data_IF_134842247368
#
_entry.id   IF_134842247368
#
_cell.length_a   1.000
_cell.length_b   1.000
_cell.length_c   1.000
_cell.angle_alpha   90.00
_cell.angle_beta   90.00
_cell.angle_gamma   90.00
#
_symmetry.space_group_name_H-M   'P 1'
#
loop_
_entity.id
_entity.type
_entity.pdbx_description
1 polymer ?
#
# COMPACT_ATOMS: atom_id res chain seq x y z
N UNK A 1 -16.04 -1.77 -19.89
CA UNK A 1 -16.12 -2.18 -18.58
C UNK A 1 -15.99 -0.79 -17.14
N UNK A 2 -17.00 -0.09 -16.43
CA UNK A 2 -16.95 0.41 -15.77
C UNK A 2 -16.07 0.22 -14.06
N UNK A 3 -15.32 1.38 -13.98
CA UNK A 3 -14.49 0.72 -12.53
C UNK A 3 -14.69 2.20 -11.54
N UNK A 4 -15.06 1.85 -10.08
CA UNK A 4 -14.71 3.07 -8.89
C UNK A 4 -13.41 2.46 -9.01
N UNK A 5 -12.70 3.60 -8.26
CA UNK A 5 -11.58 3.68 -7.53
C UNK A 5 -11.26 4.72 -6.52
N UNK A 6 -11.41 4.12 -5.27
CA UNK A 6 -11.38 4.89 -4.10
C UNK A 6 -9.80 5.40 -3.76
N UNK A 7 -8.97 6.49 -2.86
CA UNK A 7 -7.86 6.33 -3.15
C UNK A 7 -6.76 6.84 -4.62
N UNK A 8 -7.88 7.43 -5.74
CA UNK A 8 -7.16 7.47 -6.70
C UNK A 8 -5.53 8.34 -6.73
N UNK A 9 -6.07 9.39 -5.87
CA UNK A 9 -5.35 10.84 -6.17
C UNK A 9 -3.83 10.68 -5.36
N UNK A 10 -3.98 9.23 -4.85
CA UNK A 10 -2.75 8.58 -4.06
C UNK A 10 -1.80 7.95 -4.72
N UNK A 11 -0.34 7.87 -4.07
CA UNK A 11 0.82 6.83 -4.76
C UNK A 11 0.07 5.76 -5.57
N UNK A 12 -0.38 4.64 -5.14
CA UNK A 12 -0.72 3.11 -5.96
C UNK A 12 -1.92 3.90 -6.89
N UNK A 13 -3.01 4.32 -6.06
CA UNK A 13 -4.18 4.36 -6.92
C UNK A 13 -3.94 5.61 -8.06
N UNK A 14 -3.10 6.51 -8.56
CA UNK A 14 -2.86 6.79 -9.18
C UNK A 14 -2.34 6.25 -10.15
N UNK A 15 -1.27 5.13 -10.22
CA UNK A 15 -1.00 4.43 -11.19
C UNK A 15 -2.03 3.37 -11.81
N UNK A 16 -2.69 3.06 -10.64
CA UNK A 16 -3.72 2.19 -10.88
C UNK A 16 -5.01 2.65 -11.89
N UNK A 17 -5.11 3.93 -11.64
CA UNK A 17 -6.10 4.90 -12.29
C UNK A 17 -5.52 4.62 -13.96
N UNK A 18 -4.16 4.67 -14.30
CA UNK A 18 -3.58 5.08 -15.22
C UNK A 18 -4.06 3.63 -16.13
N UNK A 19 -3.56 2.68 -15.35
CA UNK A 19 -3.42 1.27 -15.93
C UNK A 19 -4.75 0.58 -16.17
N UNK A 20 -6.13 1.13 -14.84
CA UNK A 20 -7.31 0.54 -15.72
C UNK A 20 -7.93 1.53 -17.21
N UNK A 21 -7.16 2.71 -17.36
CA UNK A 21 -7.63 3.34 -18.45
C UNK A 21 -6.86 3.12 -19.87
N UNK A 22 -5.34 2.77 -19.93
CA UNK A 22 -4.59 1.57 -20.58
C UNK A 22 -5.59 0.33 -21.07
N UNK A 23 -5.83 -0.19 -20.07
CA UNK A 23 -6.76 -1.73 -20.15
C UNK A 23 -7.86 -1.15 -20.62
N UNK A 24 -8.68 -0.13 -21.08
CA UNK A 24 -10.14 0.05 -21.37
C UNK A 24 -11.15 0.20 -20.50
N UNK A 25 -10.90 0.42 -19.48
CA UNK A 25 -12.24 0.68 -18.28
C UNK A 25 -12.30 2.43 -18.25
N UNK A 26 -13.67 2.33 -18.22
CA UNK A 26 -14.20 3.92 -17.88
C UNK A 26 -14.34 4.04 -16.12
N UNK A 27 -13.31 4.91 -15.83
CA UNK A 27 -12.77 5.03 -14.23
C UNK A 27 -13.44 6.05 -13.85
N UNK A 28 -14.33 6.08 -12.61
CA UNK A 28 -14.10 7.24 -11.89
C UNK A 28 -13.73 7.19 -10.57
N UNK A 29 -13.59 8.15 -10.40
CA UNK A 29 -12.03 8.45 -9.02
C UNK A 29 -12.90 8.89 -7.93
N UNK A 30 -13.45 8.72 -6.74
CA UNK A 30 -13.85 8.88 -5.79
C UNK A 30 -13.10 9.75 -4.96
N UNK A 31 -13.41 11.17 -4.83
CA UNK A 31 -12.53 11.89 -4.35
C UNK A 31 -12.91 12.79 -3.64
N UNK A 32 -12.26 13.52 -2.38
CA UNK A 32 -12.64 14.29 -1.43
C UNK A 32 -12.60 16.09 -2.03
N UNK A 33 -13.60 16.83 -1.34
CA UNK A 33 -13.39 18.40 -2.24
C UNK A 33 -12.04 19.11 -2.19
N UNK A 34 -11.15 18.48 -1.14
CA UNK A 34 -10.01 18.92 -0.91
C UNK A 34 -9.06 18.30 -1.45
N UNK A 35 -9.33 16.95 -2.54
CA UNK A 35 -8.37 15.98 -2.64
C UNK A 35 -7.41 16.89 -3.84
N UNK A 36 -5.98 16.75 -3.62
CA UNK A 36 -4.96 17.08 -4.77
C UNK A 36 -4.68 16.08 -5.71
N UNK A 37 -5.42 16.52 -6.98
CA UNK A 37 -5.85 16.02 -8.14
C UNK A 37 -4.51 15.83 -9.09
N UNK A 38 -3.21 16.22 -8.83
CA UNK A 38 -1.75 16.59 -9.42
C UNK A 38 -2.07 15.22 -10.59
N UNK A 39 -2.16 14.27 -9.80
CA UNK A 39 -1.49 12.69 -10.43
C UNK A 39 -3.32 11.78 -11.04
N UNK A 40 -4.05 12.72 -11.47
CA UNK A 40 -5.50 12.18 -12.16
C UNK A 40 -5.69 13.30 -13.09
N UNK A 41 -4.80 14.37 -12.85
CA UNK A 41 -5.76 15.47 -13.66
C UNK A 41 -5.17 15.52 -15.00
N UNK A 42 -6.02 15.76 -16.34
CA UNK A 42 -5.57 15.63 -17.48
C UNK A 42 -5.80 14.15 -18.25
N UNK A 43 -6.22 13.23 -17.03
CA UNK A 43 -6.81 11.95 -17.28
C UNK A 43 -8.23 11.61 -17.97
N UNK A 44 -8.60 11.07 -18.39
CA UNK A 44 -9.55 11.12 -19.04
C UNK A 44 -10.59 9.65 -18.13
N UNK A 45 -11.02 10.42 -16.93
CA UNK A 45 -11.59 10.16 -15.53
C UNK A 45 -12.47 10.89 -15.36
N UNK A 46 -14.29 10.46 -14.84
CA UNK A 46 -14.80 10.49 -14.48
C UNK A 46 -14.86 10.99 -12.48
N UNK A 47 -14.88 12.30 -11.79
CA UNK A 47 -14.79 12.43 -10.61
C UNK A 47 -16.14 12.63 -10.13
N UNK A 48 -16.22 11.15 -8.88
CA UNK A 48 -17.08 11.21 -7.97
C UNK A 48 -16.92 11.75 -6.88
N UNK A 49 -17.71 13.14 -6.07
CA UNK A 49 -17.52 13.99 -5.04
C UNK A 49 -17.95 13.00 -3.74
N UNK A 50 -17.01 12.40 -2.51
CA UNK A 50 -17.26 11.68 -1.75
C UNK A 50 -16.03 11.40 -0.96
N UNK A 51 -16.72 11.17 0.93
CA UNK A 51 -15.62 10.59 1.78
C UNK A 51 -15.90 9.10 2.04
N UNK A 52 -15.29 8.19 2.06
CA UNK A 52 -15.20 6.91 2.45
C UNK A 52 -15.48 7.38 4.33
N UNK A 53 -15.26 8.32 4.75
CA UNK A 53 -15.70 8.15 6.50
C UNK A 53 -17.60 8.76 6.46
N UNK A 54 -17.56 9.38 5.32
CA UNK A 54 -19.16 9.84 5.37
C UNK A 54 -19.89 9.15 4.62
N UNK A 55 -20.77 8.26 5.27
CA UNK A 55 -22.52 7.22 4.54
C UNK A 55 -22.90 7.86 3.11
N UNK A 56 -23.17 9.10 3.75
CA UNK A 56 -24.16 9.74 2.85
C UNK A 56 -23.64 10.18 2.13
N UNK A 57 -22.38 10.63 1.75
CA UNK A 57 -21.55 11.44 0.45
C UNK A 57 -21.94 10.03 -0.71
N UNK A 58 -22.00 8.75 -0.18
CA UNK A 58 -21.17 7.54 -0.88
C UNK A 58 -22.81 7.16 -1.47
N UNK A 59 -23.78 7.67 -1.53
CA UNK A 59 -25.47 7.37 -2.29
C UNK A 59 -25.71 6.96 -3.38
N UNK A 60 -24.59 7.69 -4.66
CA UNK A 60 -23.87 7.85 -5.88
C UNK A 60 -23.18 6.93 -6.33
N UNK A 61 -22.70 5.81 -5.04
CA UNK A 61 -22.12 4.73 -5.81
C UNK A 61 -22.53 3.98 -6.16
N UNK A 62 -23.00 3.61 -7.78
CA UNK A 62 -23.82 2.65 -8.38
C UNK A 62 -23.35 2.40 -9.65
N UNK A 63 -23.92 1.33 -10.10
CA UNK A 63 -23.71 0.84 -12.07
C UNK A 63 -22.30 0.81 -12.06
N UNK A 64 -21.42 -0.04 -11.05
CA UNK A 64 -19.93 -0.44 -11.34
C UNK A 64 -19.83 -1.70 -11.95
N UNK A 65 -19.04 -2.16 -12.55
CA UNK A 65 -18.55 -3.42 -12.73
C UNK A 65 -17.52 -3.85 -11.53
N UNK A 66 -16.46 -3.07 -11.27
CA UNK A 66 -15.61 -3.58 -10.05
C UNK A 66 -15.36 -2.02 -9.59
N UNK A 67 -15.38 -2.14 -8.38
CA UNK A 67 -14.49 -1.42 -7.34
C UNK A 67 -13.17 -1.97 -6.51
N UNK A 68 -12.20 -0.68 -6.64
CA UNK A 68 -11.00 -0.60 -6.35
C UNK A 68 -10.77 -0.01 -5.16
N UNK A 69 -10.75 -0.89 -4.12
CA UNK A 69 -10.39 0.53 -2.85
C UNK A 69 -9.13 0.56 -2.20
N UNK A 70 -8.47 1.58 -2.46
CA UNK A 70 -7.36 2.17 -2.13
C UNK A 70 -7.32 2.99 -0.91
N UNK A 71 -8.57 4.09 -0.52
CA UNK A 71 -8.39 4.43 0.12
C UNK A 71 -8.18 4.36 1.86
N UNK A 72 -7.24 5.30 2.34
CA UNK A 72 -7.14 5.01 3.77
C UNK A 72 -5.81 5.71 4.15
N UNK A 73 -5.57 6.19 5.29
CA UNK A 73 -4.39 6.49 5.75
C UNK A 73 -3.29 5.72 6.22
N UNK A 74 -1.86 5.86 5.76
CA UNK A 74 -0.76 4.97 6.37
C UNK A 74 -0.09 5.73 7.38
N UNK A 75 -0.32 7.06 7.66
CA UNK A 75 -0.02 7.90 8.42
C UNK A 75 -1.10 9.03 9.43
N UNK A 76 -1.54 8.36 10.53
CA UNK A 76 -2.66 9.08 11.31
C UNK A 76 -2.01 9.59 12.43
N UNK A 77 -2.73 10.99 12.75
CA UNK A 77 -2.52 11.58 14.00
C UNK A 77 -2.51 11.25 15.26
N UNK A 78 -3.63 10.57 15.11
CA UNK A 78 -4.03 9.19 16.46
C UNK A 78 -4.70 8.05 15.86
N UNK A 79 -4.72 7.53 17.07
CA UNK A 79 -5.44 6.14 16.79
C UNK A 79 -6.94 6.04 16.10
N UNK A 80 -7.72 7.05 16.62
CA UNK A 80 -9.20 7.22 15.94
C UNK A 80 -9.03 7.73 14.65
N UNK A 81 -8.34 8.22 13.99
CA UNK A 81 -8.36 9.03 12.72
C UNK A 81 -8.22 7.56 11.99
N UNK A 82 -7.08 7.22 12.51
CA UNK A 82 -6.58 5.66 11.92
C UNK A 82 -7.57 4.44 11.41
N UNK A 83 -8.63 4.44 12.89
CA UNK A 83 -9.64 3.72 12.46
C UNK A 83 -10.56 4.32 11.75
N UNK A 84 -11.32 5.57 11.72
CA UNK A 84 -12.40 6.59 11.03
C UNK A 84 -11.99 5.63 9.25
N UNK A 85 -9.99 6.60 8.71
CA UNK A 85 -10.01 6.20 7.73
C UNK A 85 -10.09 4.61 7.19
N UNK A 86 -9.54 3.69 7.80
CA UNK A 86 -9.31 2.94 7.53
C UNK A 86 -10.17 1.30 7.49
N UNK A 87 -10.69 1.27 8.66
CA UNK A 87 -11.57 0.37 9.31
C UNK A 87 -12.75 0.90 8.92
N UNK A 88 -13.48 1.84 9.79
CA UNK A 88 -14.99 2.29 9.28
C UNK A 88 -15.39 2.83 8.06
N UNK A 89 -14.13 3.38 7.18
CA UNK A 89 -14.11 3.96 5.83
C UNK A 89 -14.91 2.42 4.85
N UNK A 90 -13.65 1.85 5.24
CA UNK A 90 -13.84 0.23 4.48
C UNK A 90 -15.45 0.01 4.61
N UNK A 91 -16.13 -0.34 5.88
CA UNK A 91 -17.63 -0.68 6.34
C UNK A 91 -18.04 0.40 5.39
N UNK A 92 -18.28 1.58 5.56
CA UNK A 92 -19.22 2.20 4.88
C UNK A 92 -18.88 1.83 2.94
N UNK A 93 -17.94 2.04 2.34
CA UNK A 93 -18.02 1.46 1.14
C UNK A 93 -18.37 0.16 1.00
N UNK A 94 -18.32 -0.71 1.14
CA UNK A 94 -18.49 -2.07 1.82
C UNK A 94 -20.15 -1.97 1.57
N UNK A 95 -20.28 -0.97 2.59
CA UNK A 95 -22.01 -1.02 2.68
C UNK A 95 -23.00 -0.49 1.65
N UNK A 96 -22.13 0.69 0.96
CA UNK A 96 -22.78 1.28 0.02
C UNK A 96 -22.74 0.90 -1.40
N UNK A 97 -21.45 -0.36 -1.76
CA UNK A 97 -21.71 -1.11 -2.90
C UNK A 97 -22.60 -2.09 -2.78
N UNK A 98 -22.45 -3.08 -1.74
CA UNK A 98 -23.76 -3.54 -1.70
C UNK A 98 -25.11 -3.65 -1.80
N UNK A 99 -25.08 -2.33 -1.47
CA UNK A 99 -26.81 -1.13 -1.65
C UNK A 99 -26.94 -1.34 -3.26
N UNK A 100 -25.91 -0.21 -3.47
CA UNK A 100 -25.99 -0.04 -5.31
C UNK A 100 -26.01 -0.82 -6.37
N UNK A 101 -24.95 -1.93 -5.65
CA UNK A 101 -24.06 -2.59 -7.04
C UNK A 101 -24.27 -4.24 -7.07
N UNK A 102 -25.76 -4.34 -7.29
CA UNK A 102 -26.17 -5.79 -7.38
C UNK A 102 -25.03 -6.64 -8.53
N UNK A 103 -24.58 -6.03 -9.21
CA UNK A 103 -24.37 -6.64 -10.60
C UNK A 103 -22.66 -6.36 -10.56
N UNK A 104 -22.27 -6.43 -9.05
CA UNK A 104 -20.65 -6.05 -9.31
C UNK A 104 -19.52 -7.29 -9.73
N UNK A 105 -18.91 -7.17 -10.50
CA UNK A 105 -17.73 -8.58 -10.75
C UNK A 105 -17.07 -8.45 -9.95
N UNK A 106 -16.30 -7.75 -9.20
CA UNK A 106 -15.18 -7.54 -7.81
C UNK A 106 -15.25 -6.37 -7.48
N UNK A 107 -15.13 -6.60 -5.99
CA UNK A 107 -14.71 -5.30 -5.16
C UNK A 107 -12.96 -6.11 -4.83
N UNK A 108 -11.98 -4.88 -5.02
CA UNK A 108 -10.96 -5.91 -4.79
C UNK A 108 -10.44 -4.61 -3.78
N UNK A 109 -10.24 -5.09 -2.55
CA UNK A 109 -9.48 -4.17 -1.39
C UNK A 109 -8.13 -4.24 -1.48
N UNK A 110 -7.09 -3.05 -1.27
CA UNK A 110 -6.15 -3.08 -0.99
C UNK A 110 -6.02 -2.94 0.38
N UNK A 111 -5.30 -3.98 1.00
CA UNK A 111 -4.85 -4.06 2.52
C UNK A 111 -3.21 -3.79 2.88
N UNK A 112 -2.53 -4.80 3.44
CA UNK A 112 -1.27 -4.22 3.94
C UNK A 112 -0.50 -5.85 4.17
N UNK A 113 0.41 -6.11 4.17
CA UNK A 113 1.23 -7.15 5.07
C UNK A 113 1.28 -6.71 6.32
N UNK A 114 1.42 -5.29 6.83
CA UNK A 114 0.84 -5.00 8.49
C UNK A 114 -0.18 -5.73 8.46
N UNK A 115 -1.42 -6.03 7.77
CA UNK A 115 -2.32 -6.69 8.64
C UNK A 115 -1.97 -8.38 9.42
N UNK A 116 -1.62 -9.19 7.97
CA UNK A 116 -0.95 -9.97 8.86
C UNK A 116 0.01 -10.03 9.96
N UNK A 117 1.04 -8.95 9.84
CA UNK A 117 2.04 -9.05 11.07
C UNK A 117 3.47 -8.88 10.33
N UNK A 118 4.56 -9.04 11.13
CA UNK A 118 5.59 -9.79 11.06
C UNK A 118 5.76 -11.27 10.97
N UNK A 119 6.88 -11.69 10.25
CA UNK A 119 7.13 -12.84 10.70
C UNK A 119 7.81 -13.25 12.05
N UNK A 120 7.15 -14.50 12.61
CA UNK A 120 7.61 -14.38 13.74
C UNK A 120 8.56 -15.37 13.60
N UNK A 121 9.26 -15.99 12.99
CA UNK A 121 10.45 -17.29 13.15
C UNK A 121 11.33 -16.96 11.92
N UNK A 122 11.01 -15.70 11.10
CA UNK A 122 12.40 -15.49 9.77
C UNK A 122 11.36 -16.11 7.89
N UNK A 123 10.33 -16.83 8.64
CA UNK A 123 10.14 -17.71 7.41
C UNK A 123 9.14 -16.35 6.41
N UNK A 124 8.49 -16.25 5.39
CA UNK A 124 7.88 -15.48 4.99
C UNK A 124 6.45 -16.03 5.32
N UNK A 125 5.64 -14.95 5.46
CA UNK A 125 4.03 -14.93 6.33
C UNK A 125 3.57 -15.62 4.94
N UNK A 126 2.54 -16.61 5.04
CA UNK A 126 1.60 -17.02 4.18
C UNK A 126 0.85 -16.22 4.56
N UNK A 127 -0.17 -16.48 3.65
CA UNK A 127 -2.24 -15.82 3.59
C UNK A 127 -2.43 -16.71 4.58
N UNK A 128 -2.38 -17.88 5.17
CA UNK A 128 -2.78 -19.07 6.52
C UNK A 128 -2.56 -18.84 7.25
N UNK A 129 -1.05 -18.22 7.87
CA UNK A 129 -0.53 -17.74 9.17
C UNK A 129 -1.90 -16.84 9.78
N UNK A 130 -1.51 -17.09 10.85
CA UNK A 130 -2.05 -16.49 12.04
C UNK A 130 -2.17 -14.69 12.13
N UNK A 131 -3.36 -14.05 11.80
CA UNK A 131 -2.75 -12.40 11.58
C UNK A 131 -1.97 -11.77 12.96
N UNK A 132 -1.32 -11.15 13.04
CA UNK A 132 -0.73 -10.44 14.26
C UNK A 132 0.01 -9.47 14.42
N UNK A 133 -0.69 -8.26 13.97
CA UNK A 133 -0.72 -6.84 13.62
C UNK A 133 -0.05 -6.06 14.94
N UNK A 134 1.37 -5.51 14.85
CA UNK A 134 1.99 -5.34 15.93
C UNK A 134 1.56 -3.58 15.66
N UNK A 135 1.22 -2.71 14.74
CA UNK A 135 0.81 -1.44 14.88
C UNK A 135 -1.05 -0.75 14.39
N UNK A 136 -0.73 0.08 15.07
CA UNK A 136 -2.70 0.19 14.68
C UNK A 136 -2.96 0.98 13.05
N UNK A 137 -2.66 0.93 12.37
CA UNK A 137 -2.53 0.95 11.23
C UNK A 137 -2.91 -0.48 10.58
N UNK A 138 -1.63 -1.77 10.83
CA UNK A 138 -2.37 -3.53 10.83
C UNK A 138 -3.37 -3.48 10.89
N UNK A 139 -3.47 -3.57 12.51
CA UNK A 139 -5.05 -3.57 12.64
C UNK A 139 -6.16 -2.93 12.07
N UNK A 140 -6.04 -1.69 11.77
CA UNK A 140 -7.01 -0.96 11.32
C UNK A 140 -7.75 -1.57 9.59
N UNK A 141 -6.30 -2.10 9.03
CA UNK A 141 -6.66 -2.86 7.57
C UNK A 141 -6.90 -4.02 8.19
N UNK A 142 -6.46 -4.92 8.96
CA UNK A 142 -7.10 -6.01 9.43
C UNK A 142 -8.80 -5.90 9.58
N UNK A 143 -9.48 -5.03 10.04
CA UNK A 143 -10.41 -4.23 10.50
C UNK A 143 -11.14 -4.41 9.33
N UNK A 144 -10.43 -3.46 8.32
CA UNK A 144 -11.12 -3.63 6.97
C UNK A 144 -11.23 -4.75 6.21
N UNK A 145 -10.40 -5.83 6.36
CA UNK A 145 -10.42 -7.16 5.58
C UNK A 145 -11.74 -7.63 6.27
N UNK A 146 -12.17 -7.68 7.80
CA UNK A 146 -13.12 -8.53 8.30
C UNK A 146 -14.22 -7.79 7.73
N UNK A 147 -14.66 -6.19 7.35
CA UNK A 147 -16.07 -5.90 6.51
C UNK A 147 -15.69 -6.83 5.03
N UNK A 148 -14.78 -6.52 4.47
CA UNK A 148 -14.77 -7.05 3.00
C UNK A 148 -15.01 -9.15 3.19
N UNK A 149 -14.33 -9.62 3.61
CA UNK A 149 -14.76 -10.80 4.05
C UNK A 149 -16.25 -10.64 4.29
N UNK A 150 -17.12 -10.32 5.00
CA UNK A 150 -18.28 -9.93 5.23
C UNK A 150 -18.99 -9.91 4.09
N UNK A 151 -18.69 -10.09 2.69
CA UNK A 151 -18.99 -9.75 1.83
C UNK A 151 -19.64 -11.32 1.12
N UNK A 152 -19.24 -12.42 1.82
CA UNK A 152 -19.10 -13.51 1.31
C UNK A 152 -20.90 -13.62 1.08
N UNK A 153 -20.84 -15.03 -0.18
CA UNK A 153 -21.60 -15.26 -0.30
C UNK A 153 -23.15 -14.13 -0.84
N UNK A 154 -22.76 -13.03 -0.36
CA UNK A 154 -23.39 -11.92 -1.32
C UNK A 154 -22.71 -10.75 -2.17
N UNK A 155 -21.52 -10.93 -2.66
CA UNK A 155 -21.03 -10.31 -3.77
C UNK A 155 -19.18 -10.63 -3.55
N UNK A 156 -18.73 -10.82 -5.03
CA UNK A 156 -17.38 -11.54 -5.09
C UNK A 156 -16.15 -10.40 -4.88
N UNK A 157 -15.67 -11.05 -3.97
CA UNK A 157 -14.38 -10.35 -3.32
C UNK A 157 -12.93 -10.60 -3.90
N UNK A 158 -12.14 -9.96 -3.69
CA UNK A 158 -10.56 -10.13 -3.38
C UNK A 158 -9.72 -8.79 -2.35
N UNK A 159 -9.16 -9.78 -1.64
CA UNK A 159 -7.97 -8.63 -0.41
C UNK A 159 -6.73 -8.86 -1.27
N UNK A 160 -5.62 -7.74 -1.14
CA UNK A 160 -4.66 -7.88 -1.64
C UNK A 160 -3.81 -7.29 -0.42
N UNK A 161 -3.10 -8.16 0.33
CA UNK A 161 -1.74 -7.74 1.59
C UNK A 161 -0.65 -7.45 0.31
N UNK A 162 -0.37 -6.01 -0.23
CA UNK A 162 1.26 -5.68 -0.41
C UNK A 162 2.06 -5.82 0.82
N UNK A 163 3.50 -6.20 0.11
CA UNK A 163 4.53 -5.48 1.09
C UNK A 163 4.70 -4.08 0.84
N UNK A 164 6.19 -3.81 0.85
CA UNK A 164 6.69 -2.38 1.23
C UNK A 164 6.59 -2.46 -0.70
N UNK A 165 5.66 -1.55 -0.86
CA UNK A 165 5.40 -0.52 -2.55
C UNK A 165 6.19 0.17 -2.43
N UNK A 166 6.75 0.49 -3.47
CA UNK A 166 8.21 1.87 -3.83
C UNK A 166 7.74 1.61 -5.71
N UNK A 167 8.38 3.06 -5.74
CA UNK A 167 8.45 3.55 -6.82
C UNK A 167 8.07 5.16 -7.50
N UNK A 168 7.68 5.27 -8.72
CA UNK A 168 7.27 6.89 -8.59
C UNK A 168 6.69 7.37 -8.08
N UNK A 169 6.35 8.72 -7.85
CA UNK A 169 5.36 9.36 -7.09
C UNK A 169 5.25 8.70 -5.61
N UNK A 170 6.01 7.65 -4.75
CA UNK A 170 6.47 7.49 -3.60
C UNK A 170 6.58 8.44 -2.84
N UNK A 171 6.31 9.13 -1.59
CA UNK A 171 6.59 9.90 -0.58
C UNK A 171 7.32 9.23 0.89
N UNK A 172 6.92 7.83 0.90
CA UNK A 172 7.74 7.21 1.66
C UNK A 172 9.23 6.97 2.18
N UNK A 173 9.08 5.82 0.57
CA UNK A 173 10.57 5.59 0.43
C UNK A 173 11.68 7.00 -0.05
N UNK A 174 10.88 7.59 -0.21
CA UNK A 174 12.26 9.28 -0.77
C UNK A 174 12.71 9.42 0.61
N UNK A 175 12.13 9.37 1.61
CA UNK A 175 13.15 9.56 3.13
C UNK A 175 14.75 8.72 2.93
N UNK A 176 14.74 7.74 2.77
CA UNK A 176 15.64 6.94 2.59
C UNK A 176 16.32 7.20 1.45
N UNK A 177 16.32 7.79 0.08
CA UNK A 177 16.63 8.16 -0.92
C UNK A 177 17.68 9.56 -0.30
N UNK A 178 16.97 10.48 0.36
CA UNK A 178 17.49 11.73 0.87
C UNK A 178 18.38 11.70 2.04
N UNK A 179 18.39 10.54 2.62
CA UNK A 179 19.47 9.94 3.79
C UNK A 179 20.97 9.50 2.92
N UNK A 180 20.25 8.28 1.96
CA UNK A 180 21.59 8.30 1.13
C UNK A 180 22.46 8.96 0.45
N UNK A 181 21.48 9.87 -0.06
CA UNK A 181 21.92 11.03 -0.97
C UNK A 181 22.85 12.23 0.37
N UNK A 182 22.24 12.67 0.89
CA UNK A 182 23.14 13.18 1.93
C UNK A 182 24.16 12.30 3.07
N UNK A 183 24.58 11.19 2.35
CA UNK A 183 25.67 10.15 2.92
C UNK A 183 25.76 9.95 4.36
N UNK A 184 24.80 9.99 5.18
CA UNK A 184 24.34 9.56 6.25
C UNK A 184 23.06 8.34 6.70
N UNK A 185 23.42 7.26 7.35
CA UNK A 185 22.20 6.76 6.94
C UNK A 185 22.04 5.81 8.69
N UNK A 186 20.92 6.35 9.42
CA UNK A 186 21.10 4.84 10.84
C UNK A 186 21.04 3.55 10.27
N UNK A 187 21.40 2.68 10.95
CA UNK A 187 21.44 1.37 10.64
C UNK A 187 21.42 1.10 12.29
N UNK A 188 20.26 -0.44 12.24
CA UNK A 188 19.79 -0.55 13.54
C UNK A 188 20.08 -2.28 13.61
N UNK A 189 21.28 -2.69 12.64
CA UNK A 189 21.44 -3.97 12.15
C UNK A 189 20.36 -4.57 11.04
N UNK A 190 20.82 -5.85 10.73
CA UNK A 190 19.93 -6.89 9.96
C UNK A 190 18.46 -7.09 10.28
N UNK A 191 17.60 -6.74 9.23
CA UNK A 191 16.55 -6.41 9.00
C UNK A 191 16.01 -7.10 7.98
N UNK A 192 15.20 -8.03 6.94
CA UNK A 192 14.62 -8.33 5.93
C UNK A 192 13.16 -8.19 5.64
N UNK A 193 12.95 -7.82 4.24
CA UNK A 193 11.77 -7.08 4.06
C UNK A 193 11.80 -7.60 2.43
N UNK A 194 10.44 -8.00 2.05
CA UNK A 194 9.62 -8.27 1.15
C UNK A 194 9.40 -6.88 0.24
N UNK A 195 9.88 -6.35 -0.97
CA UNK A 195 9.03 -5.84 -1.67
C UNK A 195 8.15 -5.65 -2.72
N UNK A 196 7.73 -4.82 -3.89
CA UNK A 196 6.92 -4.86 -4.86
C UNK A 196 7.12 -3.07 -5.72
N UNK A 197 7.58 -3.57 -6.77
CA UNK A 197 7.13 -2.05 -7.86
C UNK A 197 5.82 -1.67 -7.84
N UNK A 198 5.69 -0.63 -8.22
CA UNK A 198 4.24 -0.10 -7.85
C UNK A 198 3.15 -0.58 -9.53
N UNK A 199 4.05 -0.84 -10.51
CA UNK A 199 3.49 -1.12 -11.71
C UNK A 199 3.71 -2.46 -12.00
N UNK A 200 4.26 -3.67 -11.02
CA UNK A 200 3.62 -4.91 -10.91
C UNK A 200 2.96 -4.96 -9.82
N UNK A 201 2.42 -4.30 -8.79
CA UNK A 201 1.56 -4.21 -7.64
C UNK A 201 0.24 -4.29 -8.63
N UNK A 202 0.34 -2.65 -9.66
CA UNK A 202 -0.84 -2.69 -10.19
C UNK A 202 -1.32 -3.59 -10.97
N UNK A 203 -0.48 -4.43 -11.89
CA UNK A 203 -0.56 -5.81 -12.90
C UNK A 203 -1.34 -6.99 -11.88
N UNK A 204 -0.84 -6.66 -10.55
CA UNK A 204 -1.79 -7.73 -10.11
C UNK A 204 -2.87 -7.42 -9.43
N UNK A 205 -2.84 -6.27 -8.99
CA UNK A 205 -4.85 -5.32 -8.61
C UNK A 205 -5.60 -6.08 -9.98
N UNK A 206 -5.19 -6.15 -11.12
CA UNK A 206 -5.16 -5.85 -12.55
C UNK A 206 -6.25 -7.48 -12.72
N UNK A 207 -5.37 -8.01 -12.79
CA UNK A 207 -4.97 -9.42 -12.88
C UNK A 207 -6.27 -10.15 -11.52
N UNK A 208 -6.30 -10.17 -9.79
CA UNK A 208 -6.90 -10.19 -9.15
C UNK A 208 -8.45 -9.97 -9.39
N UNK A 209 -8.49 -8.89 -10.10
CA UNK A 209 -10.22 -8.26 -10.89
C UNK A 209 -10.76 -9.22 -11.25
N UNK A 210 -9.56 -9.77 -12.59
CA UNK A 210 -10.12 -10.31 -13.69
C UNK A 210 -10.54 -12.22 -13.49
N UNK A 211 -9.62 -12.67 -12.88
CA UNK A 211 -9.63 -14.38 -12.15
C UNK A 211 -10.80 -14.49 -11.50
N UNK A 212 -11.45 -15.77 -11.73
CA UNK A 212 -12.42 -16.35 -10.99
C UNK A 212 -12.13 -16.55 -9.40
N UNK A 213 -10.60 -17.38 -9.85
CA UNK A 213 -10.01 -18.15 -8.92
C UNK A 213 -9.49 -16.96 -7.66
N UNK A 214 -9.60 -15.94 -7.80
CA UNK A 214 -9.51 -14.82 -7.10
C UNK A 214 -10.55 -14.15 -6.14
N UNK A 215 -11.56 -14.65 -6.38
CA UNK A 215 -13.28 -14.28 -6.01
C UNK A 215 -12.96 -15.15 -4.27
N UNK A 216 -13.52 -14.14 -3.53
CA UNK A 216 -13.40 -14.72 -1.81
C UNK A 216 -11.97 -14.77 -1.29
N UNK A 217 -10.65 -14.44 -2.02
CA UNK A 217 -9.34 -14.81 -1.61
C UNK A 217 -8.53 -13.35 -1.13
N UNK A 218 -7.46 -13.97 -0.23
CA UNK A 218 -6.42 -13.16 0.13
C UNK A 218 -5.39 -13.19 -0.30
N UNK A 219 -4.34 -12.57 -0.98
CA UNK A 219 -3.13 -12.94 -1.91
C UNK A 219 -2.28 -11.81 -1.06
N UNK A 220 -1.38 -12.10 -0.57
CA UNK A 220 0.15 -11.57 -0.48
C UNK A 220 0.84 -11.36 -1.69
N UNK A 221 1.31 -9.89 -1.95
CA UNK A 221 1.91 -9.72 -3.12
C UNK A 221 3.58 -8.51 -3.08
N UNK A 222 4.37 -9.45 -3.53
CA UNK A 222 5.65 -8.92 -3.21
C UNK A 222 6.57 -9.64 -4.86
N UNK A 223 7.52 -9.35 -4.90
CA UNK A 223 8.40 -9.73 -5.99
C UNK A 223 9.06 -10.89 -5.79
N UNK A 224 8.55 -11.92 -4.77
CA UNK A 224 9.36 -12.57 -4.39
C UNK A 224 10.47 -12.92 -3.73
N UNK A 225 11.64 -11.99 -3.83
CA UNK A 225 12.57 -12.34 -3.42
C UNK A 225 12.87 -11.12 -1.64
N UNK A 226 13.56 -11.39 -1.04
CA UNK A 226 13.79 -11.45 0.68
C UNK A 226 15.37 -10.64 0.12
N UNK A 227 14.78 -9.59 0.55
CA UNK A 227 15.70 -8.04 1.04
C UNK A 227 16.50 -7.72 2.44
N UNK A 228 17.64 -8.08 2.66
CA UNK A 228 18.24 -6.96 3.80
C UNK A 228 18.21 -5.50 3.68
N UNK A 229 18.55 -5.46 4.99
CA UNK A 229 18.53 -4.08 5.04
C UNK A 229 19.73 -3.20 4.24
N UNK A 230 20.76 -4.17 4.27
CA UNK A 230 22.08 -3.84 3.42
C UNK A 230 21.73 -3.59 1.86
N UNK A 231 21.30 -5.01 1.33
CA UNK A 231 20.80 -4.92 -0.06
C UNK A 231 20.01 -3.65 -0.33
N UNK A 232 19.22 -3.70 0.50
CA UNK A 232 18.25 -2.47 0.37
C UNK A 232 18.76 -0.52 0.29
N UNK A 233 19.49 -0.49 1.04
CA UNK A 233 20.91 0.48 1.41
C UNK A 233 22.02 0.82 -0.19
N UNK A 234 22.06 -0.60 -0.43
CA UNK A 234 23.01 -0.98 -1.59
C UNK A 234 22.56 -0.42 -3.07
N UNK A 235 21.18 -0.99 -3.17
CA UNK A 235 20.74 -0.86 -4.23
C UNK A 235 20.14 0.63 -4.28
N UNK A 236 19.92 1.52 -3.26
CA UNK A 236 19.82 3.14 -3.40
C UNK A 236 20.63 3.78 -3.80
N UNK A 237 21.64 2.91 -3.34
CA UNK A 237 23.26 4.11 -3.12
C UNK A 237 24.09 3.74 -4.27
N UNK A 238 23.74 2.90 -5.36
CA UNK A 238 23.80 2.36 -6.83
C UNK A 238 23.16 3.26 -7.54
N UNK A 239 21.47 3.31 -7.18
CA UNK A 239 20.91 4.61 -8.06
C UNK A 239 21.28 5.88 -8.40
N UNK A 240 21.87 5.99 -7.02
CA UNK A 240 22.09 7.81 -6.29
C UNK A 240 23.77 7.78 -6.78
N UNK A 241 24.72 6.44 -7.03
CA UNK A 241 25.69 6.96 -6.97
C UNK A 241 26.81 7.32 -5.93
N UNK A 242 25.88 7.39 -5.06
CA UNK A 242 26.48 7.91 -3.76
C UNK A 242 27.00 6.44 -2.86
N UNK A 243 28.10 6.65 -1.43
CA UNK A 243 28.51 5.50 -0.43
C UNK A 243 28.14 6.11 0.89
N UNK A 244 26.70 6.06 1.69
CA UNK A 244 26.73 6.81 2.72
C UNK A 244 27.39 6.03 4.04
N UNK A 245 27.34 6.78 4.85
CA UNK A 245 28.19 5.89 6.20
C UNK A 245 27.16 6.10 6.98
N UNK A 246 27.22 4.38 7.29
CA UNK A 246 26.03 3.51 8.30
C UNK A 246 25.90 4.14 9.60
N UNK A 247 25.39 4.81 10.16
CA UNK A 247 25.81 5.10 11.95
C UNK A 247 24.66 3.95 12.80
N UNK A 248 25.81 3.46 13.30
CA UNK A 248 25.30 2.09 14.02
C UNK A 248 24.25 2.80 15.07
N UNK A 249 23.04 2.31 15.35
CA UNK A 249 21.67 3.44 16.34
C UNK A 249 21.78 2.03 17.13
N UNK A 250 21.59 1.51 18.17
CA UNK A 250 21.26 0.18 18.70
C UNK A 250 19.70 0.44 19.20
N UNK A 251 18.68 -0.75 19.10
CA UNK A 251 17.37 -0.79 18.55
C UNK A 251 16.70 0.23 20.10
N UNK A 252 17.31 -0.15 21.03
CA UNK A 252 17.05 0.44 22.35
C UNK A 252 16.83 2.07 22.72
N UNK A 253 17.20 2.81 20.95
CA UNK A 253 17.37 4.03 21.30
C UNK A 253 16.59 3.99 19.93
N UNK A 254 16.04 3.28 19.75
CA UNK A 254 14.81 4.21 18.47
C UNK A 254 13.58 4.35 18.86
N UNK A 255 12.99 4.41 20.46
CA UNK A 255 12.00 5.07 21.06
C UNK A 255 12.20 5.94 21.71
N UNK A 256 13.19 6.65 21.77
CA UNK A 256 14.05 8.20 21.72
C UNK A 256 14.08 8.94 21.13
N UNK A 257 14.22 8.45 19.77
CA UNK A 257 14.58 9.19 18.46
C UNK A 257 13.01 9.57 17.70
N UNK A 258 11.99 8.14 17.97
CA UNK A 258 10.73 8.78 17.79
C UNK A 258 9.85 10.05 18.65
N UNK A 259 10.27 9.67 19.96
CA UNK A 259 9.72 11.08 20.89
C UNK A 259 10.73 12.28 20.34
N UNK A 260 11.93 12.40 19.84
CA UNK A 260 12.83 13.43 19.39
C UNK A 260 11.99 14.20 18.31
N UNK A 261 11.62 12.68 16.99
CA UNK A 261 11.46 13.55 15.77
C UNK A 261 9.40 13.72 15.81
N UNK A 262 8.73 13.21 16.72
CA UNK A 262 7.67 13.73 17.10
C UNK A 262 7.13 15.05 17.49
N UNK A 263 8.02 15.35 18.00
CA UNK A 263 7.79 16.63 18.65
C UNK A 263 8.56 17.77 17.72
N UNK A 264 9.55 17.72 16.62
CA UNK A 264 9.82 18.26 15.96
C UNK A 264 9.19 18.85 14.71
N UNK A 265 7.87 18.11 14.15
CA UNK A 265 7.11 18.24 13.04
C UNK A 265 5.71 17.64 13.21
N UNK A 266 4.75 18.07 13.26
CA UNK A 266 3.57 17.38 13.27
C UNK A 266 3.72 16.85 11.75
N UNK A 267 3.68 15.32 11.21
CA UNK A 267 4.02 14.90 9.79
C UNK A 267 4.80 14.39 9.89
N UNK A 268 5.64 13.94 10.92
CA UNK A 268 7.26 13.12 10.46
C UNK A 268 7.22 11.88 10.13
N UNK A 269 8.17 10.81 9.24
CA UNK A 269 7.81 10.00 8.86
C UNK A 269 7.94 9.03 9.84
N UNK A 270 8.50 9.08 11.56
CA UNK A 270 8.42 8.13 12.19
C UNK A 270 7.93 8.78 13.24
N UNK A 271 5.99 7.95 12.80
CA UNK A 271 5.36 7.86 14.15
C UNK A 271 5.55 6.99 15.15
N UNK A 272 4.72 7.07 16.55
CA UNK A 272 4.82 6.06 16.80
C UNK A 272 4.33 4.43 16.70
N UNK A 273 3.33 4.47 15.37
CA UNK A 273 3.14 3.06 14.88
C UNK A 273 4.59 2.59 14.08
N UNK A 274 5.09 3.22 13.14
CA UNK A 274 6.05 3.00 12.52
C UNK A 274 7.13 2.27 13.33
N UNK A 275 7.70 3.01 14.57
CA UNK A 275 8.07 3.17 15.73
C UNK A 275 8.21 1.10 15.96
N UNK A 276 6.86 0.61 16.67
CA UNK A 276 6.23 -0.56 16.38
C UNK A 276 6.63 -1.54 15.71
N UNK A 277 6.56 -1.12 14.12
CA UNK A 277 6.92 -1.76 12.80
C UNK A 277 8.43 -2.29 13.18
N UNK A 278 9.07 -1.50 13.19
CA UNK A 278 10.88 -1.22 13.46
C UNK A 278 11.47 -1.90 14.41
N UNK A 279 10.98 -2.50 15.23
CA UNK A 279 11.15 -3.29 16.39
C UNK A 279 11.55 -4.66 15.87
N UNK A 280 10.83 -5.04 14.63
CA UNK A 280 10.58 -6.60 14.25
C UNK A 280 11.54 -6.34 12.89
N UNK A 281 12.08 -7.28 13.20
CA UNK A 281 13.41 -7.47 12.29
C UNK A 281 12.66 -8.10 10.83
N UNK A 282 11.92 -8.91 10.41
CA UNK A 282 11.20 -9.75 9.04
C UNK A 282 9.50 -9.28 9.04
N UNK A 283 9.94 -8.27 7.95
CA UNK A 283 8.87 -7.97 6.95
C UNK A 283 8.57 -8.91 5.83
N UNK A 284 8.94 -10.32 5.91
CA UNK A 284 8.29 -11.06 4.72
C UNK A 284 7.49 -11.56 4.45
N UNK A 285 7.19 -11.99 2.98
CA UNK A 285 5.77 -12.37 2.87
C UNK A 285 5.89 -13.28 1.27
N UNK A 286 5.12 -14.88 1.81
CA UNK A 286 5.58 -15.27 0.51
C UNK A 286 4.14 -15.31 -0.58
N UNK A 287 4.63 -14.75 -2.20
CA UNK A 287 3.60 -14.38 -3.05
C UNK A 287 3.16 -16.29 -4.27
N UNK A 288 3.48 -16.93 -3.64
CA UNK A 288 2.99 -18.07 -3.89
C UNK A 288 2.12 -18.56 -4.43
N UNK A 289 0.94 -18.17 -3.37
CA UNK A 289 -0.45 -17.96 -4.41
C UNK A 289 -1.10 -17.23 -5.14
N UNK A 290 -0.38 -15.89 -5.08
CA UNK A 290 -0.39 -15.23 -6.37
C UNK A 290 -0.24 -15.95 -7.54
N UNK A 291 0.86 -16.24 -7.42
CA UNK A 291 1.61 -16.71 -9.02
C UNK A 291 0.85 -18.11 -9.02
N UNK A 292 0.70 -18.74 -8.26
CA UNK A 292 -0.53 -19.86 -8.56
C UNK A 292 -1.50 -19.72 -9.10
N UNK A 293 -2.25 -18.90 -8.30
CA UNK A 293 -3.51 -18.72 -8.50
C UNK A 293 -4.10 -17.72 -9.69
N UNK A 294 -2.85 -16.63 -9.52
CA UNK A 294 -3.53 -15.82 -10.35
C UNK A 294 -2.56 -15.26 -11.80
N UNK A 295 -1.33 -16.25 -12.16
CA UNK A 295 -0.31 -16.09 -13.08
C UNK A 295 0.12 -14.78 -12.76
N UNK A 296 0.47 -14.45 -11.32
CA UNK A 296 1.25 -13.14 -10.83
C UNK A 296 2.38 -13.46 -11.00
N UNK A 297 3.47 -12.33 -12.04
CA UNK A 297 5.04 -12.52 -12.31
C UNK A 297 5.39 -11.18 -11.98
N UNK A 298 5.77 -10.37 -11.49
CA UNK A 298 6.12 -9.42 -10.92
C UNK A 298 7.96 -9.57 -11.98
N UNK A 299 8.30 -8.38 -12.55
CA UNK A 299 8.96 -8.40 -13.32
C UNK A 299 10.46 -7.47 -13.20
N UNK A 300 9.77 -6.45 -11.97
CA UNK A 300 11.16 -5.18 -11.32
C UNK A 300 11.23 -5.97 -10.27
N UNK A 301 12.97 -5.81 -10.09
CA UNK A 301 13.87 -6.05 -8.99
C UNK A 301 14.14 -5.03 -8.41
N UNK A 302 14.74 -5.11 -7.00
CA UNK A 302 14.91 -3.92 -6.43
C UNK A 302 15.88 -3.05 -6.89
N UNK A 303 16.83 -3.85 -7.43
CA UNK A 303 17.89 -2.77 -7.53
C UNK A 303 17.74 -1.46 -9.26
N UNK A 304 16.97 -2.70 -9.48
CA UNK A 304 15.99 -2.10 -11.25
C UNK A 304 15.17 -0.92 -10.90
N UNK A 305 14.27 -1.18 -9.52
CA UNK A 305 12.89 -0.33 -9.62
C UNK A 305 13.84 0.85 -8.59
N UNK A 306 14.81 0.60 -7.80
CA UNK A 306 15.38 2.14 -7.01
C UNK A 306 16.05 2.88 -7.77
N UNK A 307 16.57 2.24 -9.21
CA UNK A 307 17.35 3.28 -10.16
C UNK A 307 15.90 3.81 -10.97
N UNK A 308 14.77 3.37 -11.31
CA UNK A 308 13.80 4.23 -12.29
C UNK A 308 12.96 4.74 -11.20
N UNK A 309 12.70 4.89 -10.22
CA UNK A 309 12.40 5.59 -8.75
C UNK A 309 13.31 6.85 -8.43
N UNK A 310 14.54 6.70 -8.54
CA UNK A 310 15.68 7.34 -8.18
C UNK A 310 15.63 8.75 -9.50
N UNK A 311 15.48 8.16 -10.85
CA UNK A 311 15.48 8.67 -12.41
C UNK A 311 14.44 9.93 -12.02
N UNK A 312 13.21 9.20 -11.46
CA UNK A 312 11.88 9.83 -12.00
C UNK A 312 11.92 11.12 -10.66
N UNK A 313 12.67 10.81 -9.22
CA UNK A 313 12.64 11.95 -8.46
C UNK A 313 13.62 13.05 -8.76
N UNK A 314 14.91 12.54 -9.22
CA UNK A 314 15.81 13.46 -10.03
C UNK A 314 14.74 14.54 -11.12
N UNK A 315 14.24 14.30 -12.10
CA UNK A 315 13.25 14.67 -12.80
C UNK A 315 12.95 15.56 -12.51
N UNK A 316 11.39 14.92 -11.36
CA UNK A 316 10.25 15.77 -10.65
C UNK A 316 10.94 16.90 -9.43
N UNK A 317 12.03 17.02 -9.24
CA UNK A 317 12.73 17.57 -8.20
C UNK A 317 12.44 17.11 -6.83
N UNK A 318 12.51 16.31 -6.46
CA UNK A 318 11.94 15.68 -5.19
C UNK A 318 13.55 14.97 -4.76
N UNK A 319 14.42 14.90 -5.45
CA UNK A 319 15.68 14.75 -4.78
C UNK A 319 16.80 15.91 -5.78
#
# INVERSE_FOLDING_TARGET
MKALVTGATGFIGSHLTEALLKNGFSVSCLVRNNSNLRYIEGLNVSLLKGDCSDPESLKDIQGFDYVFHLAGLTKAANEQESYIANEKGTENIVNAVLQNNPKLKRFVYISSLAAAGPSPDGHPVSEDAQEKPVSVYGKTKLGGEQHVKGMKGKMPFTIIRPSAIYGPRDGDLLVFFRMVKFGLIPYWGKSYYSFLYVDDLVNGIILSARRDEANGEVFNMSDGEIYSSDDIIDSISEALQCRPLRLAVPKSAIPIIGVIAGRIKSGSVVNSDKLQELRHSHWTCSNKKAVEKLGFAPRVKLREGAKWTSDWYRIHNWL
#
